data_IF_483391187662
#
_entry.id   IF_483391187662
#
_cell.length_a   1.000
_cell.length_b   1.000
_cell.length_c   1.000
_cell.angle_alpha   90.00
_cell.angle_beta   90.00
_cell.angle_gamma   90.00
#
_symmetry.space_group_name_H-M   'P 1'
#
loop_
_entity.id
_entity.type
_entity.pdbx_description
1 polymer ?
#
# COMPACT_ATOMS: atom_id res chain seq x y z
N UNK A 1 16.21 -10.60 -3.17
CA UNK A 1 16.20 -8.87 -3.38
C UNK A 1 15.98 -8.24 -2.47
N UNK A 2 16.30 -7.74 -1.38
CA UNK A 2 16.38 -7.11 -0.32
C UNK A 2 15.50 -5.83 -0.80
N UNK A 3 14.17 -5.58 -0.58
CA UNK A 3 12.87 -3.98 -0.69
C UNK A 3 13.75 -3.23 0.23
N UNK A 4 14.24 -1.77 -0.02
CA UNK A 4 14.64 -0.95 1.07
C UNK A 4 13.04 -1.35 1.14
N UNK A 5 12.73 -0.89 2.60
CA UNK A 5 11.55 -0.91 3.38
C UNK A 5 11.64 0.99 3.38
N UNK A 6 11.00 1.49 2.44
CA UNK A 6 11.02 2.75 2.80
C UNK A 6 9.29 3.04 3.80
N UNK A 7 9.53 3.99 4.01
CA UNK A 7 8.76 4.15 5.01
C UNK A 7 6.97 4.19 4.63
N UNK A 8 6.08 3.05 4.91
CA UNK A 8 4.63 3.41 4.69
C UNK A 8 3.50 3.79 5.30
N UNK A 9 2.41 4.19 4.67
CA UNK A 9 1.79 4.71 5.42
C UNK A 9 0.93 3.63 6.85
N UNK A 10 1.31 2.27 6.70
CA UNK A 10 1.11 1.47 7.07
C UNK A 10 1.80 2.05 8.90
N UNK A 11 3.11 2.10 8.23
CA UNK A 11 3.99 2.40 9.50
C UNK A 11 3.79 3.23 10.38
N UNK A 12 3.18 4.37 9.86
CA UNK A 12 2.55 5.96 10.52
C UNK A 12 1.59 5.82 10.98
N UNK A 13 0.47 4.79 10.33
CA UNK A 13 -0.96 4.37 11.00
C UNK A 13 -0.34 3.51 12.50
N UNK A 14 0.04 2.39 12.13
CA UNK A 14 0.41 1.86 13.43
C UNK A 14 1.15 2.79 14.56
N UNK A 15 2.10 3.48 13.92
CA UNK A 15 2.64 4.63 15.09
C UNK A 15 1.74 5.18 16.09
N UNK A 16 0.97 6.10 14.93
CA UNK A 16 0.60 7.47 15.50
C UNK A 16 -1.10 7.52 15.18
N UNK A 17 -1.38 6.25 14.59
CA UNK A 17 -3.14 6.32 14.48
C UNK A 17 -3.54 5.90 15.55
N UNK A 18 -3.48 5.03 16.67
CA UNK A 18 -4.57 5.25 18.11
C UNK A 18 -4.53 6.74 18.53
N UNK A 19 -3.26 7.59 18.98
CA UNK A 19 -3.58 9.03 19.17
C UNK A 19 -4.34 9.74 18.22
N UNK A 20 -4.18 9.36 16.96
CA UNK A 20 -4.90 10.58 16.31
C UNK A 20 -6.48 10.38 16.39
N UNK A 21 -6.64 8.82 16.44
CA UNK A 21 -7.79 8.36 16.61
C UNK A 21 -8.64 9.09 17.75
N UNK A 22 -8.01 8.91 18.84
CA UNK A 22 -8.81 9.81 20.36
C UNK A 22 -9.02 11.07 19.95
N UNK A 23 -7.75 11.91 19.30
CA UNK A 23 -7.83 13.06 19.32
C UNK A 23 -9.01 13.37 18.34
N UNK A 24 -9.24 12.67 17.15
CA UNK A 24 -10.42 13.42 15.98
C UNK A 24 -11.52 12.15 16.10
N UNK A 25 -11.99 11.46 16.80
CA UNK A 25 -12.89 10.33 17.32
C UNK A 25 -14.41 11.49 17.28
N UNK A 26 -14.35 12.60 17.33
CA UNK A 26 -15.94 13.43 16.76
C UNK A 26 -15.83 12.97 15.57
N UNK A 27 -14.78 13.95 14.73
CA UNK A 27 -14.75 13.70 13.31
C UNK A 27 -14.55 13.18 12.61
N UNK A 28 -14.19 12.08 12.46
CA UNK A 28 -13.46 10.98 11.92
C UNK A 28 -14.91 9.82 11.27
N UNK A 29 -14.80 10.06 10.18
CA UNK A 29 -16.10 9.34 9.75
C UNK A 29 -16.05 7.62 9.72
N UNK A 30 -16.52 6.75 9.74
CA UNK A 30 -16.76 5.47 10.05
C UNK A 30 -15.62 5.01 8.56
N UNK A 31 -15.99 5.33 7.69
CA UNK A 31 -15.12 5.04 6.34
C UNK A 31 -13.87 5.46 6.34
N UNK A 32 -13.33 6.06 7.00
CA UNK A 32 -11.67 6.56 7.19
C UNK A 32 -11.19 5.76 8.49
N UNK A 33 -11.84 5.25 9.81
CA UNK A 33 -11.66 4.35 10.40
C UNK A 33 -11.48 3.13 10.04
N UNK A 34 -12.04 2.68 9.01
CA UNK A 34 -12.20 1.51 7.97
C UNK A 34 -11.25 1.49 7.44
N UNK A 35 -10.82 2.40 6.72
CA UNK A 35 -9.50 2.55 5.93
C UNK A 35 -8.29 2.36 6.50
N UNK A 36 -7.87 3.68 7.38
CA UNK A 36 -6.61 3.17 8.50
C UNK A 36 -6.58 1.76 8.81
N UNK A 37 -7.48 1.12 9.59
CA UNK A 37 -7.25 -0.49 10.07
C UNK A 37 -6.86 -1.25 8.46
N UNK A 38 -7.44 -0.92 7.84
CA UNK A 38 -7.10 -2.03 6.59
C UNK A 38 -5.65 -1.85 5.74
N UNK A 39 -5.56 -0.77 6.13
CA UNK A 39 -3.98 -0.10 6.09
C UNK A 39 -3.19 -0.41 6.65
N UNK A 40 -3.17 -1.11 8.35
CA UNK A 40 -2.66 -0.96 9.20
C UNK A 40 -2.59 -3.10 9.25
N UNK A 41 -3.38 -3.80 9.07
CA UNK A 41 -3.40 -5.04 8.73
C UNK A 41 -3.09 -5.66 7.15
N UNK A 42 -3.16 -4.85 6.22
CA UNK A 42 -2.88 -5.14 4.91
C UNK A 42 -1.11 -6.05 5.21
N UNK A 43 -1.11 -6.86 4.11
CA UNK A 43 -0.10 -8.08 3.84
C UNK A 43 0.41 -8.52 5.44
N UNK A 44 -0.42 -8.55 6.23
CA UNK A 44 0.07 -9.09 7.95
C UNK A 44 -0.86 -10.56 7.68
N UNK A 45 -0.60 -11.28 9.01
CA UNK A 45 -1.58 -12.39 9.16
C UNK A 45 -2.98 -11.89 10.19
N UNK A 46 -3.23 -10.48 9.98
CA UNK A 46 -4.86 -10.48 10.66
C UNK A 46 -5.24 -10.80 9.12
N UNK A 47 -5.04 -10.85 8.22
CA UNK A 47 -6.02 -10.84 6.97
C UNK A 47 -5.73 -12.48 6.43
N UNK A 48 -4.83 -13.00 7.04
CA UNK A 48 -4.27 -14.35 6.43
C UNK A 48 -3.27 -14.56 5.21
N UNK A 49 -2.95 -15.52 4.81
CA UNK A 49 -2.05 -16.00 3.92
C UNK A 49 -1.84 -16.86 3.25
N UNK A 50 -1.38 -17.33 2.14
CA UNK A 50 -1.08 -18.65 1.77
C UNK A 50 0.88 -19.21 1.93
N UNK A 51 1.02 -20.18 1.64
CA UNK A 51 2.26 -20.76 1.27
C UNK A 51 2.58 -20.86 -0.30
N UNK A 52 3.53 -19.55 -1.11
CA UNK A 52 3.69 -20.11 -2.37
C UNK A 52 4.64 -21.07 -2.36
N UNK A 53 4.82 -22.08 -3.36
CA UNK A 53 5.56 -22.74 -3.49
C UNK A 53 6.27 -22.87 -4.65
N UNK A 54 7.85 -22.82 -4.93
CA UNK A 54 8.15 -22.97 -6.20
C UNK A 54 8.45 -24.57 -6.64
N UNK A 55 7.41 -24.64 -7.78
CA UNK A 55 7.88 -25.79 -8.45
C UNK A 55 9.15 -26.97 -9.38
N UNK A 56 9.97 -25.67 -9.13
CA UNK A 56 11.11 -26.34 -9.78
C UNK A 56 12.24 -26.10 -8.45
N UNK A 57 12.28 -26.02 -7.19
CA UNK A 57 13.08 -26.07 -5.87
C UNK A 57 12.17 -26.36 -5.04
N UNK A 58 11.16 -26.37 -5.00
CA UNK A 58 10.68 -26.79 -3.47
C UNK A 58 10.46 -25.37 -2.43
N UNK A 59 11.02 -24.09 -2.81
CA UNK A 59 11.03 -23.33 -1.80
C UNK A 59 10.25 -22.62 -1.71
N UNK A 60 9.63 -22.66 -0.34
CA UNK A 60 8.33 -21.99 0.33
C UNK A 60 8.30 -20.63 0.96
N UNK A 61 7.59 -19.64 0.45
CA UNK A 61 7.17 -18.34 1.46
C UNK A 61 5.86 -18.16 1.87
N UNK A 62 5.83 -17.24 3.16
CA UNK A 62 4.76 -17.43 3.23
C UNK A 62 4.02 -15.92 2.72
N UNK A 63 3.06 -16.08 1.97
CA UNK A 63 2.43 -14.29 1.39
C UNK A 63 1.54 -14.21 1.98
N UNK A 64 1.18 -12.75 2.84
CA UNK A 64 0.23 -12.62 3.23
C UNK A 64 -0.79 -12.15 2.10
N UNK A 65 -2.44 -11.63 2.55
CA UNK A 65 -3.17 -11.64 1.88
C UNK A 65 -2.83 -9.89 1.93
N UNK A 66 -3.91 -9.05 0.49
CA UNK A 66 -3.66 -7.66 0.82
C UNK A 66 -5.39 -7.39 1.11
N UNK A 67 -5.35 -6.28 1.86
CA UNK A 67 -6.42 -6.14 2.53
C UNK A 67 -7.56 -5.64 1.27
N UNK A 68 -7.37 -5.66 0.43
CA UNK A 68 -8.27 -4.84 -0.92
C UNK A 68 -8.91 -3.83 -1.07
N UNK A 69 -8.80 -3.28 -0.14
CA UNK A 69 -9.39 -1.61 0.21
C UNK A 69 -8.69 -0.71 -0.93
N UNK A 70 -9.51 0.25 -1.84
CA UNK A 70 -9.09 0.64 -2.73
C UNK A 70 -8.35 2.25 -2.57
N UNK A 71 -8.67 2.81 -1.58
CA UNK A 71 -7.44 3.48 -0.68
C UNK A 71 -6.29 3.32 -0.41
N UNK A 72 -5.52 1.99 0.09
CA UNK A 72 -4.48 1.24 0.32
C UNK A 72 -3.65 1.65 -0.56
N UNK A 73 -2.51 2.44 -0.54
CA UNK A 73 -1.28 2.68 -1.05
C UNK A 73 -0.58 1.16 -2.01
N UNK A 74 -0.26 0.36 -0.75
CA UNK A 74 0.31 -0.78 -0.92
C UNK A 74 -0.85 -1.68 -2.09
N UNK A 75 -1.99 -1.79 -2.01
CA UNK A 75 -2.96 -2.48 -2.78
C UNK A 75 -3.03 -1.96 -4.65
N UNK A 76 -3.11 -0.60 -3.90
CA UNK A 76 -3.05 0.53 -5.47
C UNK A 76 -2.05 0.16 -6.09
N UNK A 77 -0.82 0.06 -5.44
CA UNK A 77 0.78 0.11 -6.27
C UNK A 77 0.81 -0.34 -7.75
N UNK A 78 0.61 -1.60 -7.93
CA UNK A 78 0.44 -2.02 -9.63
C UNK A 78 -0.20 -0.99 -10.49
N UNK A 79 -1.46 -1.03 -9.84
CA UNK A 79 -2.47 -0.06 -10.63
C UNK A 79 -2.28 1.19 -11.01
N UNK A 80 -1.39 1.66 -9.67
CA UNK A 80 -0.56 3.24 -10.15
C UNK A 80 0.59 2.85 -11.09
N UNK A 81 1.29 1.99 -10.60
CA UNK A 81 2.57 1.71 -12.12
C UNK A 81 2.15 1.55 -13.38
N UNK A 82 0.92 0.87 -13.45
CA UNK A 82 0.71 0.75 -15.01
C UNK A 82 -0.28 2.20 -15.52
N UNK A 83 -0.50 2.86 -14.38
CA UNK A 83 -1.38 3.99 -15.07
C UNK A 83 -0.20 5.22 -15.16
N UNK A 84 0.45 5.62 -14.66
CA UNK A 84 1.78 6.30 -14.62
C UNK A 84 2.84 5.91 -15.96
N UNK A 85 2.80 4.46 -16.27
CA UNK A 85 3.26 3.87 -17.53
C UNK A 85 3.07 4.62 -18.70
N UNK A 86 1.61 4.33 -18.47
CA UNK A 86 0.37 4.12 -20.01
C UNK A 86 0.75 6.31 -19.44
N UNK A 87 0.84 6.91 -18.76
CA UNK A 87 1.30 8.59 -18.87
C UNK A 87 2.38 8.93 -19.39
N UNK A 88 3.29 8.19 -18.66
CA UNK A 88 4.61 8.59 -19.59
C UNK A 88 4.61 8.13 -21.03
N UNK A 89 4.21 7.16 -21.26
CA UNK A 89 4.12 6.78 -23.07
C UNK A 89 3.61 8.05 -24.20
N UNK A 90 2.35 8.58 -23.04
CA UNK A 90 2.33 9.74 -24.04
C UNK A 90 3.00 11.18 -23.68
N UNK A 91 4.28 11.12 -23.50
CA UNK A 91 4.78 12.45 -23.04
C UNK A 91 5.41 12.80 -24.37
N UNK A 92 5.00 13.56 -25.05
CA UNK A 92 5.70 14.26 -26.59
C UNK A 92 7.24 14.84 -26.49
N UNK A 93 7.90 14.16 -27.09
CA UNK A 93 9.24 14.43 -27.09
C UNK A 93 9.48 16.30 -27.35
N UNK A 94 9.48 17.24 -26.44
CA UNK A 94 9.82 18.09 -26.43
C UNK A 94 9.97 18.66 -25.36
N UNK A 95 11.10 20.30 -25.02
CA UNK A 95 11.19 20.38 -24.00
C UNK A 95 9.74 20.78 -23.01
N UNK A 96 9.86 20.19 -22.01
CA UNK A 96 9.18 20.54 -20.73
C UNK A 96 9.52 21.40 -19.61
N UNK A 97 8.97 22.83 -19.67
CA UNK A 97 9.52 23.83 -19.22
C UNK A 97 9.70 23.24 -17.21
N UNK A 98 11.18 23.24 -16.75
CA UNK A 98 11.32 23.20 -15.29
C UNK A 98 10.77 24.17 -14.34
N UNK A 99 9.55 24.55 -13.51
CA UNK A 99 9.27 24.93 -12.37
C UNK A 99 10.56 25.96 -12.04
N UNK A 100 10.49 27.47 -11.96
CA UNK A 100 11.53 27.79 -11.40
C UNK A 100 12.12 27.95 -9.59
#
# INVERSE_FOLDING_TARGET
>A
MRRRVGLEIADIFRQHGEAFRLAHGATLLPEQRRVMRAIEECRTAAVGGHIDECDGCGHQVIAYNSCRNRHCPKCQALATAHWVAARHAEVLPVEYSKPK
#
